data_IF_741596412989
#
_entry.id   IF_741596412989
#
_cell.length_a   1.000
_cell.length_b   1.000
_cell.length_c   1.000
_cell.angle_alpha   90.00
_cell.angle_beta   90.00
_cell.angle_gamma   90.00
#
_symmetry.space_group_name_H-M   'P 1'
#
loop_
_entity.id
_entity.type
_entity.pdbx_description
1 polymer ?
#
# COMPACT_ATOMS: atom_id res chain seq x y z
N UNK A 1 2.91 39.48 0.44
CA UNK A 1 3.67 39.24 0.99
C UNK A 1 3.35 38.01 1.75
N UNK A 2 3.75 36.34 1.12
CA UNK A 2 3.83 35.64 1.93
C UNK A 2 5.05 35.10 2.74
N UNK A 3 4.84 34.85 4.00
CA UNK A 3 5.52 35.23 5.05
C UNK A 3 6.12 33.50 4.50
N UNK A 4 7.53 33.50 4.74
CA UNK A 4 8.48 32.58 4.76
C UNK A 4 8.12 31.36 6.01
N UNK A 5 7.70 30.13 5.14
CA UNK A 5 7.65 28.67 6.13
C UNK A 5 8.19 27.78 5.15
N UNK A 6 9.82 27.61 4.78
CA UNK A 6 10.28 26.92 4.40
C UNK A 6 11.20 25.90 5.13
N UNK A 7 11.06 24.56 4.95
CA UNK A 7 11.87 23.39 5.99
C UNK A 7 12.83 24.14 6.65
N UNK A 8 12.83 23.97 8.42
CA UNK A 8 14.00 24.44 8.84
C UNK A 8 15.32 23.50 8.26
N UNK A 9 15.80 23.81 7.63
CA UNK A 9 17.65 22.70 7.32
C UNK A 9 18.51 22.81 8.94
N UNK A 10 17.53 22.18 9.95
CA UNK A 10 18.48 21.84 10.76
C UNK A 10 19.76 21.40 10.27
N UNK A 11 21.29 21.99 10.94
CA UNK A 11 22.37 21.47 10.23
C UNK A 11 22.85 19.93 10.08
N UNK A 12 23.00 19.78 8.99
CA UNK A 12 23.45 17.93 8.43
C UNK A 12 24.72 17.73 8.61
N UNK A 13 24.75 17.97 10.33
CA UNK A 13 25.98 17.30 10.72
C UNK A 13 26.24 15.91 11.54
N UNK A 14 25.33 15.25 10.36
CA UNK A 14 25.46 13.84 10.85
C UNK A 14 25.84 12.72 9.45
N UNK A 15 26.75 12.55 9.53
CA UNK A 15 27.47 11.47 8.49
C UNK A 15 26.87 10.59 8.28
N UNK A 16 26.73 9.11 7.51
CA UNK A 16 27.10 7.72 8.30
C UNK A 16 29.11 7.34 7.94
N UNK A 17 29.77 8.26 8.00
CA UNK A 17 31.50 7.93 7.52
C UNK A 17 31.91 6.88 8.63
N UNK A 18 30.97 7.02 9.87
CA UNK A 18 31.38 6.84 11.04
C UNK A 18 30.82 5.55 11.74
N UNK A 19 29.50 4.75 10.53
CA UNK A 19 28.65 3.89 10.59
C UNK A 19 29.21 2.65 10.41
N UNK A 20 29.66 1.73 11.78
CA UNK A 20 30.03 0.49 11.08
C UNK A 20 29.24 -0.91 11.81
N UNK A 21 28.94 -1.85 10.60
CA UNK A 21 27.78 -2.60 10.49
C UNK A 21 28.16 -3.47 11.62
N UNK A 22 27.81 -4.02 13.02
CA UNK A 22 28.07 -4.66 13.84
C UNK A 22 27.04 -5.69 14.42
N UNK A 23 26.78 -6.06 13.40
CA UNK A 23 25.02 -6.57 13.41
C UNK A 23 24.43 -6.68 14.78
N UNK A 24 24.80 -7.93 15.69
CA UNK A 24 24.41 -8.11 17.00
C UNK A 24 24.59 -6.24 17.95
N UNK A 25 25.45 -6.05 18.11
CA UNK A 25 26.22 -4.87 18.77
C UNK A 25 25.26 -3.77 18.47
N UNK A 26 24.10 -3.75 17.34
CA UNK A 26 23.92 -2.16 16.34
C UNK A 26 22.53 -2.05 17.08
N UNK A 27 21.77 -3.22 17.84
CA UNK A 27 20.85 -3.70 18.82
C UNK A 27 20.56 -4.63 19.66
N UNK A 28 20.02 -3.58 21.11
CA UNK A 28 20.51 -4.35 22.05
C UNK A 28 19.23 -5.75 21.97
N UNK A 29 17.90 -5.23 21.85
CA UNK A 29 16.98 -5.77 21.78
C UNK A 29 17.08 -7.67 21.03
N UNK A 30 17.16 -8.32 21.75
CA UNK A 30 17.07 -10.03 20.69
C UNK A 30 15.62 -10.02 20.30
N UNK A 31 15.70 -11.14 19.42
CA UNK A 31 14.34 -11.78 18.83
C UNK A 31 13.27 -12.38 19.57
N UNK A 32 14.01 -13.07 20.77
CA UNK A 32 13.24 -13.35 21.80
C UNK A 32 12.42 -11.97 22.91
N UNK A 33 12.91 -10.97 23.04
CA UNK A 33 12.49 -10.16 23.92
C UNK A 33 11.20 -9.36 23.05
N UNK A 34 11.19 -9.69 22.15
CA UNK A 34 10.59 -8.81 20.84
C UNK A 34 9.16 -9.32 20.95
N UNK A 35 9.30 -10.66 21.11
CA UNK A 35 8.20 -11.77 20.76
C UNK A 35 7.62 -11.41 21.85
N UNK A 36 7.96 -11.58 23.35
CA UNK A 36 7.61 -11.52 24.86
C UNK A 36 7.13 -10.19 24.56
N UNK A 37 7.21 -8.97 24.21
CA UNK A 37 7.07 -7.75 24.25
C UNK A 37 5.66 -7.96 23.39
N UNK A 38 5.44 -8.51 22.55
CA UNK A 38 3.79 -8.74 21.77
C UNK A 38 3.10 -9.82 22.39
N UNK A 39 3.58 -11.00 23.40
CA UNK A 39 3.02 -11.82 23.44
C UNK A 39 2.11 -11.11 25.06
N UNK A 40 2.99 -10.42 25.84
CA UNK A 40 2.46 -9.34 26.96
C UNK A 40 1.16 -8.46 26.28
N UNK A 41 1.18 -8.03 25.02
CA UNK A 41 0.16 -7.43 24.77
C UNK A 41 0.29 -5.91 24.33
N UNK A 42 1.66 -5.60 24.23
CA UNK A 42 1.90 -4.13 24.42
C UNK A 42 2.01 -3.42 22.80
N UNK A 43 1.41 -2.44 22.84
CA UNK A 43 0.91 -1.42 21.08
C UNK A 43 2.57 -1.58 20.98
N UNK A 44 1.67 -1.80 19.01
CA UNK A 44 2.89 -1.63 18.19
C UNK A 44 3.90 -0.47 18.31
N UNK A 45 3.38 0.58 18.80
CA UNK A 45 4.29 2.17 18.78
C UNK A 45 5.60 1.78 20.24
N UNK A 46 4.69 1.63 21.28
CA UNK A 46 5.45 1.21 22.57
C UNK A 46 6.79 0.38 22.02
N UNK A 47 6.63 -1.19 21.50
CA UNK A 47 7.46 -2.00 20.31
C UNK A 47 8.99 -1.10 20.12
N UNK A 48 8.02 -0.08 19.08
CA UNK A 48 9.03 0.76 17.90
C UNK A 48 9.78 1.91 18.71
N UNK A 49 9.44 2.49 19.90
CA UNK A 49 10.20 2.87 20.83
C UNK A 49 11.20 2.39 21.61
N UNK A 50 10.56 1.17 21.75
CA UNK A 50 11.54 0.24 22.43
C UNK A 50 12.95 0.13 21.54
N UNK A 51 13.01 -0.11 20.29
CA UNK A 51 13.54 -0.54 19.60
C UNK A 51 14.31 0.68 18.80
N UNK A 52 13.93 1.59 18.78
CA UNK A 52 14.46 2.88 18.81
C UNK A 52 15.83 3.55 20.13
N UNK A 53 15.23 3.36 21.10
CA UNK A 53 15.96 3.40 22.51
C UNK A 53 17.22 2.29 22.41
N UNK A 54 16.84 0.79 22.35
CA UNK A 54 17.55 -0.21 22.51
C UNK A 54 18.76 0.25 21.21
N UNK A 55 18.62 0.59 20.38
CA UNK A 55 19.81 0.81 19.09
C UNK A 55 20.64 1.82 19.59
N UNK A 56 21.65 1.52 19.30
CA UNK A 56 23.31 2.36 19.71
C UNK A 56 23.63 3.40 18.68
N UNK A 57 23.56 3.00 17.30
CA UNK A 57 23.27 3.74 16.19
C UNK A 57 21.96 4.42 15.31
N UNK A 58 20.93 4.52 16.53
CA UNK A 58 20.29 5.86 15.92
C UNK A 58 20.01 7.01 16.41
N UNK A 59 20.29 7.19 17.34
CA UNK A 59 21.03 8.99 17.71
C UNK A 59 21.91 9.35 16.24
N UNK A 60 23.16 8.46 16.14
CA UNK A 60 24.11 9.10 15.11
C UNK A 60 23.10 9.01 13.58
N UNK A 61 22.46 8.72 13.53
CA UNK A 61 21.95 8.88 11.65
C UNK A 61 21.35 9.88 11.48
N UNK A 62 21.60 10.24 10.24
CA UNK A 62 20.88 11.24 9.91
C UNK A 62 19.00 11.45 10.16
N UNK A 63 19.09 12.57 9.84
CA UNK A 63 17.01 12.20 10.24
C UNK A 63 15.87 11.71 9.49
N UNK A 64 16.62 11.72 8.18
CA UNK A 64 16.07 10.92 6.87
C UNK A 64 15.88 9.52 7.31
N UNK A 65 17.27 8.84 7.84
CA UNK A 65 17.75 7.97 8.04
C UNK A 65 16.67 7.05 9.27
N UNK A 66 16.58 8.11 10.40
CA UNK A 66 15.88 7.67 11.80
C UNK A 66 14.28 7.45 11.07
N UNK A 67 14.02 8.39 10.57
CA UNK A 67 12.37 8.54 9.96
C UNK A 67 12.31 7.37 9.37
N UNK A 68 13.06 7.05 7.93
CA UNK A 68 13.32 5.48 7.08
C UNK A 68 12.83 4.60 8.23
N UNK A 69 14.04 4.36 9.19
CA UNK A 69 14.01 3.41 10.70
C UNK A 69 12.53 3.18 11.33
N UNK A 70 12.11 4.39 11.71
CA UNK A 70 10.43 4.03 12.40
C UNK A 70 9.67 3.74 10.79
N UNK A 71 9.41 4.65 9.74
CA UNK A 71 8.35 4.02 9.43
C UNK A 71 8.78 2.32 8.57
N UNK A 72 9.88 2.03 8.60
CA UNK A 72 10.08 0.14 8.49
C UNK A 72 9.57 -0.48 10.06
N UNK A 73 10.03 -0.03 11.30
CA UNK A 73 9.49 -0.63 12.22
C UNK A 73 8.26 -0.58 12.41
N UNK A 74 7.48 0.92 12.33
CA UNK A 74 6.00 1.03 12.23
C UNK A 74 5.06 0.35 11.57
N UNK A 75 5.63 0.02 10.04
CA UNK A 75 5.03 -0.91 9.14
C UNK A 75 5.32 -2.32 9.62
N UNK A 76 6.15 -3.08 10.41
CA UNK A 76 5.92 -4.34 10.76
C UNK A 76 5.53 -4.29 12.07
N UNK A 77 4.99 -3.81 13.08
CA UNK A 77 4.68 -3.97 14.46
C UNK A 77 3.48 -3.21 14.80
N UNK A 78 3.22 -1.96 13.77
CA UNK A 78 2.00 -1.59 13.73
C UNK A 78 0.58 -1.78 12.87
N UNK A 79 0.40 -2.61 12.66
CA UNK A 79 -0.87 -3.03 11.98
C UNK A 79 -1.86 -2.10 12.29
N UNK A 80 -2.01 -1.52 11.07
CA UNK A 80 -3.13 -0.49 10.91
C UNK A 80 -4.14 -1.39 9.92
N UNK A 81 -5.27 -1.64 10.04
CA UNK A 81 -6.36 -1.98 8.94
C UNK A 81 -7.71 -1.04 9.01
N UNK A 82 -7.64 -0.75 7.44
CA UNK A 82 -8.37 0.59 6.87
C UNK A 82 -9.81 -0.31 6.24
N UNK A 83 -11.30 0.31 6.68
CA UNK A 83 -12.01 -0.12 6.00
C UNK A 83 -12.38 0.38 4.15
N UNK A 84 -12.36 0.28 3.42
CA UNK A 84 -12.69 1.18 2.45
C UNK A 84 -14.39 0.53 1.42
N UNK A 85 -14.75 1.43 1.12
CA UNK A 85 -15.46 1.01 0.27
C UNK A 85 -15.39 0.10 -0.96
N UNK A 86 -15.61 -0.50 -1.30
CA UNK A 86 -15.17 -1.29 -2.81
C UNK A 86 -15.30 -0.31 -3.95
N UNK A 87 -14.61 0.20 -4.21
CA UNK A 87 -14.84 0.44 -6.17
C UNK A 87 -13.79 -0.61 -7.02
N UNK A 88 -14.78 0.26 -8.54
CA UNK A 88 -13.60 -0.88 -9.24
C UNK A 88 -12.33 -0.31 -9.43
N UNK A 89 -11.88 0.82 -9.25
CA UNK A 89 -10.34 1.17 -8.91
C UNK A 89 -10.07 0.33 -7.67
N UNK A 90 -9.85 0.27 -6.74
CA UNK A 90 -9.98 -0.65 -5.51
C UNK A 90 -9.80 -1.84 -5.58
N UNK A 91 -11.03 -2.63 -6.41
CA UNK A 91 -11.22 -3.87 -7.32
C UNK A 91 -9.84 -4.33 -7.88
N UNK A 92 -9.57 -3.49 -9.07
CA UNK A 92 -8.67 -3.67 -9.71
C UNK A 92 -7.02 -4.01 -9.14
N UNK A 93 -6.77 -2.97 -8.07
CA UNK A 93 -5.53 -2.60 -7.48
C UNK A 93 -5.07 -3.67 -6.53
N UNK A 94 -6.68 -4.59 -5.92
CA UNK A 94 -6.84 -5.53 -5.02
C UNK A 94 -6.34 -6.64 -5.53
N UNK A 95 -6.97 -6.82 -7.19
CA UNK A 95 -6.73 -8.28 -7.93
C UNK A 95 -5.82 -8.27 -8.54
N UNK A 96 -4.78 -7.23 -9.20
CA UNK A 96 -3.83 -7.05 -9.68
C UNK A 96 -2.76 -7.71 -8.59
N UNK A 97 -2.44 -6.83 -7.37
CA UNK A 97 -1.91 -7.33 -6.52
C UNK A 97 -1.87 -8.70 -6.10
N UNK A 98 -3.10 -9.40 -5.68
CA UNK A 98 -3.34 -10.78 -5.04
C UNK A 98 -2.75 -11.75 -5.99
N UNK A 99 -3.04 -10.92 -7.27
CA UNK A 99 -2.76 -12.43 -8.02
C UNK A 99 -1.58 -11.71 -9.11
N UNK A 100 -0.53 -10.97 -9.12
CA UNK A 100 0.40 -10.78 -10.00
C UNK A 100 -0.16 -10.09 -11.43
N UNK A 101 -0.96 -10.04 -10.95
CA UNK A 101 -2.23 -9.57 -13.10
C UNK A 101 -2.45 -10.55 -13.43
N UNK A 102 -1.75 -11.40 -13.11
CA UNK A 102 -2.30 -13.27 -14.21
C UNK A 102 -3.67 -13.73 -14.36
N UNK A 103 -4.82 -13.29 -13.31
CA UNK A 103 -5.72 -13.34 -13.32
C UNK A 103 -6.59 -12.22 -14.29
N UNK A 104 -6.25 -11.31 -14.27
CA UNK A 104 -6.76 -9.46 -14.66
C UNK A 104 -5.79 -9.51 -16.01
N UNK A 105 -4.77 -10.18 -16.33
CA UNK A 105 -4.69 -9.90 -17.90
C UNK A 105 -3.79 -9.01 -18.07
N UNK A 106 -3.40 -8.79 -16.16
CA UNK A 106 -1.82 -7.73 -16.43
C UNK A 106 -3.14 -6.11 -16.22
N UNK A 107 -4.20 -6.40 -16.64
CA UNK A 107 -4.98 -5.18 -16.40
C UNK A 107 -4.59 -4.06 -14.73
N UNK A 108 -3.95 -2.99 -15.76
CA UNK A 108 -3.84 -1.95 -14.13
C UNK A 108 -5.47 -0.43 -13.94
N UNK A 109 -5.32 0.08 -13.04
CA UNK A 109 -6.53 0.70 -12.69
C UNK A 109 -6.18 2.22 -13.84
N UNK A 110 -4.76 2.54 -13.77
CA UNK A 110 -4.94 3.29 -14.90
C UNK A 110 -5.62 2.74 -16.54
N UNK A 111 -5.13 1.77 -16.84
CA UNK A 111 -5.98 1.50 -17.92
C UNK A 111 -7.30 0.74 -17.92
N UNK A 112 -7.51 0.55 -16.93
CA UNK A 112 -9.25 -0.04 -16.73
C UNK A 112 -10.25 1.49 -16.41
N UNK A 113 -9.47 2.57 -16.61
CA UNK A 113 -9.94 3.84 -16.29
C UNK A 113 -9.74 4.77 -18.00
N UNK A 114 -8.78 4.65 -18.31
CA UNK A 114 -8.68 4.86 -19.93
C UNK A 114 -9.74 4.12 -20.81
N UNK A 115 -10.05 3.13 -20.84
CA UNK A 115 -10.60 1.33 -21.21
C UNK A 115 -12.17 2.05 -21.02
N UNK A 116 -12.75 2.36 -19.79
CA UNK A 116 -13.99 3.27 -19.82
C UNK A 116 -14.85 4.15 -20.28
N UNK A 117 -13.48 5.59 -20.17
CA UNK A 117 -13.89 6.18 -20.41
C UNK A 117 -13.58 6.61 -22.17
N UNK A 118 -12.95 5.93 -22.98
CA UNK A 118 -12.63 5.64 -24.57
C UNK A 118 -13.67 4.79 -24.54
N UNK A 119 -14.23 3.71 -23.98
CA UNK A 119 -15.39 3.05 -23.96
C UNK A 119 -17.16 4.32 -24.00
N UNK A 120 -17.02 5.14 -23.55
CA UNK A 120 -17.96 6.07 -23.12
C UNK A 120 -18.96 5.43 -22.15
N UNK A 121 -18.17 4.97 -21.31
CA UNK A 121 -19.14 3.62 -20.33
C UNK A 121 -20.32 5.06 -19.03
N UNK A 122 -21.21 5.17 -19.12
CA UNK A 122 -21.95 5.81 -18.63
C UNK A 122 -23.69 5.91 -18.48
N UNK A 123 -24.36 6.32 -17.66
CA UNK A 123 -25.27 6.29 -17.00
C UNK A 123 -26.26 5.81 -18.70
N UNK A 124 -27.52 5.00 -18.74
CA UNK A 124 -28.10 4.50 -19.99
C UNK A 124 -27.71 3.87 -21.22
N UNK A 125 -26.10 4.13 -20.78
CA UNK A 125 -25.81 3.32 -22.26
C UNK A 125 -26.03 1.64 -21.74
N UNK A 126 -25.97 1.42 -23.20
CA UNK A 126 -26.09 -0.22 -23.19
C UNK A 126 -24.83 -0.92 -24.05
N UNK A 127 -23.83 -1.73 -22.72
CA UNK A 127 -22.31 -1.88 -23.09
C UNK A 127 -22.70 -3.17 -23.23
N UNK A 128 -21.64 -4.10 -24.08
CA UNK A 128 -21.35 -5.60 -24.35
C UNK A 128 -19.62 -5.69 -23.57
N UNK A 129 -20.11 -5.97 -22.72
CA UNK A 129 -18.37 -6.83 -22.12
C UNK A 129 -18.52 -8.01 -22.34
N UNK A 130 -16.93 -8.34 -23.17
CA UNK A 130 -16.30 -9.19 -23.10
C UNK A 130 -15.00 -9.42 -22.22
N UNK A 131 -14.89 -10.17 -21.46
CA UNK A 131 -13.59 -10.19 -20.12
C UNK A 131 -13.21 -11.66 -19.98
N UNK A 132 -12.13 -11.90 -19.47
CA UNK A 132 -11.60 -12.63 -19.22
C UNK A 132 -10.54 -12.79 -17.36
N UNK A 133 -11.36 -11.36 -16.97
CA UNK A 133 -10.56 -10.11 -15.80
C UNK A 133 -11.38 -10.73 -14.64
N UNK A 134 -11.96 -11.72 -14.25
CA UNK A 134 -12.68 -12.43 -13.61
C UNK A 134 -14.08 -11.41 -13.02
N UNK A 135 -14.41 -10.63 -13.77
CA UNK A 135 -15.48 -10.07 -13.22
C UNK A 135 -15.18 -8.81 -13.72
N UNK A 136 -14.08 -7.76 -13.34
CA UNK A 136 -13.35 -7.07 -13.12
C UNK A 136 -13.82 -5.87 -14.02
N UNK A 137 -13.65 -5.91 -15.54
CA UNK A 137 -14.18 -5.20 -16.39
C UNK A 137 -16.02 -4.87 -16.12
N UNK A 138 -16.91 -6.15 -15.71
CA UNK A 138 -18.27 -6.03 -15.74
C UNK A 138 -18.36 -5.39 -14.86
N UNK A 139 -17.47 -5.34 -13.51
CA UNK A 139 -18.21 -4.69 -12.11
C UNK A 139 -18.10 -3.39 -12.71
N UNK A 140 -16.68 -3.09 -13.39
CA UNK A 140 -16.09 -1.63 -13.13
C UNK A 140 -17.46 -0.70 -14.32
N UNK A 141 -17.90 -1.46 -15.57
CA UNK A 141 -19.19 -1.17 -15.92
C UNK A 141 -20.71 -0.64 -15.69
N UNK A 142 -20.46 -1.73 -14.37
CA UNK A 142 -21.92 -1.72 -13.77
C UNK A 142 -21.90 -0.30 -12.84
N UNK A 143 -20.55 -0.18 -11.90
CA UNK A 143 -20.63 0.63 -10.92
C UNK A 143 -20.58 2.22 -12.10
N UNK A 144 -20.49 2.23 -13.18
CA UNK A 144 -20.16 3.48 -14.01
C UNK A 144 -21.58 3.57 -14.56
N UNK A 145 -22.67 2.77 -15.08
CA UNK A 145 -23.90 2.73 -15.16
C UNK A 145 -24.87 3.36 -14.01
N UNK A 146 -24.52 2.98 -13.03
CA UNK A 146 -25.12 3.37 -11.77
C UNK A 146 -26.71 2.89 -11.61
N UNK A 147 -26.93 1.92 -11.94
CA UNK A 147 -28.20 1.01 -11.95
C UNK A 147 -29.04 1.78 -13.65
N UNK A 148 -28.44 3.09 -13.97
CA UNK A 148 -29.67 3.50 -15.49
C UNK A 148 -28.78 2.85 -16.60
N UNK A 149 -29.36 1.37 -16.81
CA UNK A 149 -28.71 0.89 -18.49
C UNK A 149 -29.01 -0.13 -18.49
N UNK A 150 -28.32 -0.98 -19.20
CA UNK A 150 -27.96 -1.97 -19.73
C UNK A 150 -27.05 -2.79 -20.13
N UNK A 151 -26.06 -3.58 -19.20
CA UNK A 151 -25.06 -4.57 -19.20
C UNK A 151 -25.37 -5.88 -19.70
N UNK A 152 -24.49 -6.30 -20.93
CA UNK A 152 -24.94 -7.97 -21.24
C UNK A 152 -23.39 -8.35 -21.40
N UNK A 153 -23.36 -9.51 -20.73
CA UNK A 153 -21.60 -10.05 -20.18
C UNK A 153 -21.93 -11.95 -21.23
N UNK A 154 -20.93 -11.39 -22.11
CA UNK A 154 -20.70 -12.51 -23.11
C UNK A 154 -19.65 -13.25 -22.31
N UNK A 155 -19.35 -14.05 -21.95
CA UNK A 155 -18.66 -15.37 -20.86
C UNK A 155 -18.36 -16.74 -22.36
N UNK A 156 -17.48 -16.52 -22.03
CA UNK A 156 -16.99 -18.04 -22.83
C UNK A 156 -17.40 -19.22 -22.05
N UNK A 157 -18.10 -20.07 -22.56
CA UNK A 157 -18.37 -21.37 -22.05
C UNK A 157 -17.33 -21.60 -22.22
N UNK A 158 -16.93 -22.34 -21.09
CA UNK A 158 -15.54 -23.54 -20.83
C UNK A 158 -16.58 -24.92 -21.65
N UNK A 159 -15.44 -25.22 -22.61
CA UNK A 159 -15.71 -26.57 -23.33
C UNK A 159 -15.11 -27.47 -22.04
N UNK A 160 -16.15 -28.36 -21.39
CA UNK A 160 -15.33 -29.44 -20.56
C UNK A 160 -14.30 -29.98 -21.14
#
# INVERSE_FOLDING_TARGET
MPSQLGPKVDEVDKDNSQLVDRNEDNQALKAEDIEELKRQGKAGADIVEALCSNSVTFDTKTEFAQDKYIKRKSKKYVLRVTLRRPTGRTLCETLFEKSNGQRTWNLRGDTLAAALSLANVGANSRVLVVESCQGLLASACAERLGGAGNRRAARRRRRR
#
